data_IF_780714665486
#
_entry.id   IF_780714665486
#
_cell.length_a   1.000
_cell.length_b   1.000
_cell.length_c   1.000
_cell.angle_alpha   90.00
_cell.angle_beta   90.00
_cell.angle_gamma   90.00
#
_symmetry.space_group_name_H-M   'P 1'
#
loop_
_entity.id
_entity.type
_entity.pdbx_description
1 polymer ?
#
# COMPACT_ATOMS: atom_id res chain seq x y z
N UNK A 1 11.34 20.90 -15.78
CA UNK A 1 10.81 20.17 -14.97
C UNK A 1 11.11 18.69 -15.10
N UNK A 2 11.37 17.51 -14.21
CA UNK A 2 11.13 16.12 -14.50
C UNK A 2 10.21 15.97 -13.91
N UNK A 3 9.15 15.01 -14.30
CA UNK A 3 8.48 14.07 -13.06
C UNK A 3 8.87 12.57 -13.19
N UNK A 4 7.62 12.07 -12.37
CA UNK A 4 7.87 10.62 -12.02
C UNK A 4 6.32 10.09 -11.72
N UNK A 5 6.08 9.65 -11.73
CA UNK A 5 4.64 8.91 -11.65
C UNK A 5 4.53 7.49 -11.81
N UNK A 6 3.56 7.59 -10.62
CA UNK A 6 2.99 5.79 -10.19
C UNK A 6 1.28 6.00 -10.37
N UNK A 7 0.76 4.78 -10.78
CA UNK A 7 -0.66 4.81 -11.17
C UNK A 7 -1.29 3.73 -10.16
N UNK A 8 -2.52 3.73 -10.46
CA UNK A 8 -3.38 2.99 -9.28
C UNK A 8 -3.60 1.77 -10.43
N UNK A 9 -3.93 0.98 -9.86
CA UNK A 9 -4.94 0.07 -10.63
C UNK A 9 -6.77 0.42 -11.01
N UNK A 10 -6.66 0.28 -12.76
CA UNK A 10 -7.36 0.88 -13.68
C UNK A 10 -7.22 2.24 -14.42
N UNK A 11 -6.30 2.72 -14.11
CA UNK A 11 -5.45 3.97 -14.49
C UNK A 11 -4.16 3.67 -15.21
N UNK A 12 -4.40 3.38 -16.51
CA UNK A 12 -3.24 3.44 -17.29
C UNK A 12 -2.18 4.72 -17.57
N UNK A 13 -1.21 4.84 -16.74
CA UNK A 13 -0.75 6.28 -16.68
C UNK A 13 -0.12 6.67 -18.15
N UNK A 14 1.05 5.85 -18.63
CA UNK A 14 1.04 6.43 -20.07
C UNK A 14 0.24 6.69 -21.12
N UNK A 15 -1.13 6.06 -21.00
CA UNK A 15 -2.20 6.79 -21.94
C UNK A 15 -2.76 7.92 -21.95
N UNK A 16 -2.78 8.35 -19.91
CA UNK A 16 -3.30 9.46 -20.06
C UNK A 16 -2.30 10.58 -20.09
N UNK A 17 -1.08 10.73 -19.80
CA UNK A 17 0.34 11.49 -20.94
C UNK A 17 -0.04 11.55 -22.61
N UNK A 18 -0.39 10.43 -22.96
CA UNK A 18 -0.53 10.39 -24.37
C UNK A 18 -1.79 11.43 -25.20
N UNK A 19 -3.01 10.66 -24.30
CA UNK A 19 -4.03 11.51 -24.19
C UNK A 19 -3.94 13.34 -24.17
N UNK A 20 -2.93 13.47 -23.33
CA UNK A 20 -2.76 15.16 -22.64
C UNK A 20 -1.95 15.75 -23.81
N UNK A 21 -0.75 15.19 -24.28
CA UNK A 21 0.03 15.71 -25.02
C UNK A 21 -0.91 15.59 -26.57
N UNK A 22 -2.34 14.69 -26.77
CA UNK A 22 -2.25 14.73 -28.51
C UNK A 22 -4.17 16.25 -27.59
N UNK A 23 -4.44 16.65 -26.92
CA UNK A 23 -4.96 17.25 -26.44
C UNK A 23 -4.31 18.86 -26.36
N UNK A 24 -2.61 18.88 -26.12
CA UNK A 24 -1.75 20.05 -26.22
C UNK A 24 -0.34 19.71 -26.52
N UNK A 25 -0.09 19.37 -27.26
CA UNK A 25 1.36 19.32 -28.21
C UNK A 25 2.90 19.80 -27.26
N UNK A 26 2.09 21.23 -26.91
CA UNK A 26 2.93 22.31 -26.52
C UNK A 26 3.17 22.10 -24.46
N UNK A 27 2.94 21.34 -24.08
CA UNK A 27 2.37 20.85 -22.65
C UNK A 27 3.54 19.95 -21.85
N UNK A 28 4.06 18.89 -22.90
CA UNK A 28 4.53 17.84 -22.49
C UNK A 28 6.09 17.99 -23.56
N UNK A 29 7.13 17.91 -22.84
CA UNK A 29 8.17 17.89 -23.73
C UNK A 29 8.71 16.67 -24.35
N UNK A 30 8.62 15.49 -23.44
CA UNK A 30 8.49 13.86 -23.80
C UNK A 30 8.39 13.81 -22.34
N UNK A 31 7.69 12.11 -22.78
CA UNK A 31 7.33 11.42 -21.95
C UNK A 31 7.74 9.90 -22.45
N UNK A 32 7.76 8.86 -21.27
CA UNK A 32 7.47 7.32 -21.93
C UNK A 32 7.57 6.66 -20.84
N UNK A 33 7.75 5.48 -20.51
CA UNK A 33 6.88 4.08 -19.41
C UNK A 33 5.89 3.55 -19.83
N UNK A 34 5.32 2.73 -18.97
CA UNK A 34 4.33 1.76 -18.77
C UNK A 34 2.92 1.93 -18.41
N UNK A 35 1.71 0.92 -18.12
CA UNK A 35 0.69 1.18 -17.81
C UNK A 35 0.76 1.82 -15.99
N UNK A 36 1.70 1.38 -15.00
CA UNK A 36 1.45 1.49 -13.80
C UNK A 36 2.61 2.74 -13.55
N UNK A 37 4.01 3.00 -14.50
CA UNK A 37 4.91 4.01 -14.34
C UNK A 37 5.28 4.71 -15.54
N UNK A 38 5.39 6.05 -15.49
CA UNK A 38 5.99 6.81 -16.67
C UNK A 38 6.44 8.25 -15.66
N UNK A 39 7.47 8.27 -17.00
CA UNK A 39 8.29 9.69 -16.81
C UNK A 39 7.84 10.56 -17.49
N UNK A 40 8.28 12.10 -17.24
CA UNK A 40 8.01 13.36 -18.35
C UNK A 40 8.65 13.83 -17.98
N UNK A 41 9.01 14.95 -18.86
CA UNK A 41 9.73 16.73 -18.91
C UNK A 41 9.02 17.33 -18.98
N UNK A 42 8.70 18.17 -18.74
CA UNK A 42 7.90 19.69 -18.91
C UNK A 42 8.82 20.95 -19.26
N UNK A 43 8.49 22.29 -19.58
CA UNK A 43 8.67 23.21 -19.61
C UNK A 43 8.08 24.01 -18.45
N UNK A 44 8.93 25.01 -17.52
CA UNK A 44 8.10 25.55 -15.80
C UNK A 44 7.06 25.93 -16.01
N UNK A 45 7.05 26.48 -16.73
CA UNK A 45 6.09 27.86 -17.22
C UNK A 45 4.64 26.60 -17.49
N UNK A 46 4.87 25.53 -17.98
CA UNK A 46 3.66 24.77 -18.53
C UNK A 46 2.92 23.82 -17.13
N UNK A 47 3.50 23.76 -15.73
CA UNK A 47 3.21 23.08 -14.95
C UNK A 47 1.75 23.30 -14.67
N UNK A 48 1.34 24.53 -14.19
CA UNK A 48 0.12 25.00 -14.21
C UNK A 48 -0.65 24.16 -15.30
N UNK A 49 -1.06 24.76 -16.63
CA UNK A 49 -1.49 24.23 -17.44
C UNK A 49 -1.55 22.63 -17.51
N UNK A 50 -0.27 21.82 -17.44
CA UNK A 50 -0.23 20.44 -17.53
C UNK A 50 -1.10 19.48 -15.94
N UNK A 51 -0.75 20.38 -14.86
CA UNK A 51 -2.06 20.28 -13.74
C UNK A 51 -3.23 20.18 -14.12
N UNK A 52 -3.78 20.96 -14.39
CA UNK A 52 -5.27 21.26 -14.88
C UNK A 52 -5.57 20.10 -15.52
N UNK A 53 -4.77 20.10 -17.30
CA UNK A 53 -5.14 19.27 -17.87
C UNK A 53 -5.70 17.51 -17.11
N UNK A 54 -3.97 17.19 -17.58
CA UNK A 54 -3.78 15.96 -16.16
C UNK A 54 -5.08 15.57 -15.10
N UNK A 55 -5.44 16.66 -14.21
CA UNK A 55 -6.39 16.35 -13.32
C UNK A 55 -7.71 15.77 -14.17
N UNK A 56 -8.15 17.16 -15.53
CA UNK A 56 -9.04 16.75 -16.08
C UNK A 56 -9.56 15.18 -16.83
N UNK A 57 -8.07 14.63 -17.46
CA UNK A 57 -7.94 13.76 -18.04
C UNK A 57 -8.43 12.39 -16.84
N UNK A 58 -7.49 12.47 -15.63
CA UNK A 58 -7.67 11.61 -14.61
C UNK A 58 -9.01 11.33 -14.06
N UNK A 59 -9.50 12.42 -14.30
CA UNK A 59 -11.30 12.69 -13.59
C UNK A 59 -11.83 11.84 -14.02
N UNK A 60 -11.81 12.16 -15.29
CA UNK A 60 -12.75 11.32 -16.68
C UNK A 60 -12.38 9.70 -16.38
N UNK A 61 -11.23 9.71 -16.94
CA UNK A 61 -10.62 7.73 -16.53
C UNK A 61 -11.41 7.62 -15.23
N UNK A 62 -11.47 7.84 -14.09
CA UNK A 62 -11.89 7.30 -12.58
C UNK A 62 -13.31 7.58 -13.35
N UNK A 63 -14.01 8.24 -14.05
CA UNK A 63 -15.34 7.98 -14.12
C UNK A 63 -16.01 6.68 -15.12
N UNK A 64 -15.45 6.54 -15.88
CA UNK A 64 -14.86 5.29 -16.64
C UNK A 64 -14.87 3.85 -16.03
N UNK A 65 -14.16 4.00 -15.19
CA UNK A 65 -13.33 2.67 -14.84
C UNK A 65 -13.98 2.93 -13.23
N UNK A 66 -14.36 1.97 -12.93
CA UNK A 66 -15.10 1.24 -11.50
C UNK A 66 -13.76 1.25 -10.81
N UNK A 67 -12.88 2.43 -10.16
CA UNK A 67 -11.63 1.87 -9.72
C UNK A 67 -12.64 1.94 -8.05
N UNK A 68 -12.50 0.67 -7.76
CA UNK A 68 -12.65 -0.14 -6.51
C UNK A 68 -11.65 0.35 -5.27
N UNK A 69 -12.29 1.18 -4.35
CA UNK A 69 -10.87 1.27 -3.30
C UNK A 69 -10.83 0.20 -2.20
N UNK A 70 -11.47 -1.08 -2.40
CA UNK A 70 -11.31 -2.20 -1.80
C UNK A 70 -9.77 -3.09 -1.79
N UNK A 71 -9.35 -3.23 -0.40
CA UNK A 71 -8.74 -3.89 -0.49
C UNK A 71 -8.75 -5.42 -0.28
N UNK A 72 -8.37 -6.45 -1.18
CA UNK A 72 -8.50 -7.61 -1.73
C UNK A 72 -7.58 -8.58 -0.21
N UNK A 73 -8.37 -9.39 0.22
CA UNK A 73 -8.00 -10.39 1.46
C UNK A 73 -7.60 -11.67 0.84
N UNK A 74 -6.56 -11.91 1.20
CA UNK A 74 -6.20 -14.04 0.96
C UNK A 74 -7.21 -14.87 1.67
N UNK A 75 -7.29 -14.37 2.91
CA UNK A 75 -8.19 -14.97 4.17
C UNK A 75 -7.68 -14.46 5.78
N UNK A 76 -8.45 -15.53 6.74
CA UNK A 76 -8.04 -15.41 7.76
C UNK A 76 -7.00 -15.52 8.46
N UNK A 77 -5.53 -15.41 9.28
CA UNK A 77 -4.32 -16.71 10.16
C UNK A 77 -5.62 -17.76 10.53
N UNK A 78 -6.35 -16.42 11.36
CA UNK A 78 -6.98 -16.83 12.88
C UNK A 78 -5.74 -17.69 13.95
N UNK A 79 -5.68 -18.69 14.56
CA UNK A 79 -4.84 -19.09 15.93
C UNK A 79 -3.76 -20.57 14.95
N UNK A 80 -3.42 -19.77 14.01
CA UNK A 80 -2.50 -20.58 13.05
C UNK A 80 -1.49 -21.15 13.66
N UNK A 81 -0.91 -22.45 13.73
CA UNK A 81 -0.35 -23.28 14.74
C UNK A 81 1.30 -22.60 14.57
N UNK A 82 1.47 -22.25 13.25
CA UNK A 82 3.32 -21.84 13.04
C UNK A 82 3.19 -20.61 12.19
N UNK A 83 2.71 -19.46 12.76
CA UNK A 83 2.45 -17.93 12.15
C UNK A 83 4.50 -17.61 11.62
N UNK A 84 5.64 -18.27 12.52
CA UNK A 84 7.19 -18.17 12.35
C UNK A 84 7.38 -18.89 10.52
N UNK A 85 6.82 -19.94 10.70
CA UNK A 85 6.98 -20.82 9.56
C UNK A 85 6.59 -20.47 8.24
N UNK A 86 5.15 -20.21 8.34
CA UNK A 86 4.12 -19.37 7.28
C UNK A 86 5.05 -18.03 7.15
N UNK A 87 5.42 -17.23 7.86
CA UNK A 87 5.76 -15.43 7.25
C UNK A 87 7.80 -15.86 6.95
N UNK A 88 8.11 -17.40 6.92
CA UNK A 88 9.17 -17.53 6.35
C UNK A 88 9.26 -17.89 5.03
N UNK A 89 8.12 -18.74 4.73
CA UNK A 89 8.03 -19.32 3.36
C UNK A 89 6.78 -18.24 2.32
N UNK A 90 6.42 -17.03 3.42
CA UNK A 90 5.46 -15.95 2.72
C UNK A 90 6.91 -15.23 1.92
N UNK A 91 8.10 -14.61 3.07
CA UNK A 91 9.22 -14.18 2.61
C UNK A 91 10.43 -14.86 1.46
N UNK A 92 10.03 -15.90 1.19
CA UNK A 92 10.87 -16.76 0.56
C UNK A 92 10.75 -16.78 -0.48
N UNK A 93 9.07 -16.32 -1.44
CA UNK A 93 8.76 -16.56 -2.69
C UNK A 93 8.81 -15.22 -3.17
N UNK A 94 8.83 -14.88 -4.67
CA UNK A 94 8.41 -13.97 -5.40
C UNK A 94 7.21 -13.82 -5.47
N UNK A 95 7.21 -12.12 -5.64
CA UNK A 95 5.75 -11.43 -5.47
C UNK A 95 5.95 -10.36 -6.25
N UNK A 96 5.06 -9.94 -7.08
CA UNK A 96 5.25 -8.46 -8.24
C UNK A 96 4.30 -8.27 -8.72
N UNK A 97 3.72 -7.61 -9.40
CA UNK A 97 2.64 -6.75 -9.70
C UNK A 97 1.51 -7.50 -10.14
N UNK A 98 1.86 -8.32 -11.43
CA UNK A 98 0.41 -9.49 -11.29
C UNK A 98 0.49 -10.84 -10.14
N UNK A 99 1.13 -10.60 -8.98
CA UNK A 99 0.93 -11.74 -8.03
C UNK A 99 1.14 -11.26 -6.83
N UNK A 100 0.45 -10.09 -6.33
CA UNK A 100 0.90 -9.37 -4.94
C UNK A 100 1.20 -10.44 -4.07
N UNK A 101 2.01 -9.98 -2.89
CA UNK A 101 2.23 -10.57 -1.29
C UNK A 101 0.60 -10.48 -0.43
N UNK A 102 0.60 -11.73 0.21
CA UNK A 102 -0.63 -11.92 0.66
C UNK A 102 -1.25 -11.41 1.60
N UNK A 103 -2.85 -10.88 1.75
CA UNK A 103 -2.94 -9.78 2.92
C UNK A 103 -3.78 -10.79 3.52
N UNK A 104 -4.00 -10.70 4.75
CA UNK A 104 -5.07 -10.86 5.89
C UNK A 104 -5.98 -10.25 6.48
N UNK A 105 -6.97 -10.82 6.90
CA UNK A 105 -8.02 -9.82 7.74
C UNK A 105 -8.73 -10.33 9.03
N UNK A 106 -8.46 -9.93 9.99
CA UNK A 106 -8.75 -10.74 11.16
C UNK A 106 -9.15 -9.84 12.19
N UNK A 107 -10.06 -9.88 13.20
CA UNK A 107 -10.02 -9.11 14.64
C UNK A 107 -9.35 -9.59 15.36
N UNK A 108 -8.27 -8.60 15.72
CA UNK A 108 -7.18 -8.99 16.96
C UNK A 108 -7.66 -7.94 18.39
N UNK A 109 -7.04 -8.49 19.17
CA UNK A 109 -7.20 -8.02 20.86
C UNK A 109 -5.78 -7.42 20.65
N UNK A 110 -5.97 -5.79 21.13
CA UNK A 110 -4.52 -5.36 22.09
C UNK A 110 -4.25 -5.19 23.03
N UNK A 111 -3.12 -5.95 23.69
CA UNK A 111 -2.71 -5.89 24.77
C UNK A 111 -2.03 -4.89 25.15
N UNK A 112 -1.26 -4.17 24.21
CA UNK A 112 -0.47 -3.00 24.70
C UNK A 112 0.07 -2.38 22.95
N UNK A 113 0.04 -0.80 23.70
CA UNK A 113 0.97 -0.47 22.11
C UNK A 113 1.92 1.11 22.59
N UNK A 114 2.73 1.58 21.74
CA UNK A 114 3.20 2.50 22.02
C UNK A 114 3.53 3.18 20.64
N UNK A 115 3.65 4.62 20.81
CA UNK A 115 4.17 5.06 19.40
C UNK A 115 5.78 5.02 19.56
N UNK A 116 6.49 4.72 18.67
CA UNK A 116 7.87 4.91 17.97
C UNK A 116 8.07 5.99 16.89
N UNK A 117 9.18 6.35 16.88
CA UNK A 117 9.86 7.43 16.11
C UNK A 117 8.43 8.52 15.82
N UNK A 118 7.87 8.95 16.49
CA UNK A 118 6.88 9.97 16.83
C UNK A 118 5.25 9.96 15.58
N UNK A 119 5.73 8.56 14.98
CA UNK A 119 4.55 8.65 13.45
C UNK A 119 4.47 7.36 13.26
N UNK A 120 5.00 6.56 14.28
CA UNK A 120 4.72 5.04 13.89
C UNK A 120 3.59 4.39 15.33
N UNK A 121 2.99 3.11 15.63
CA UNK A 121 2.70 2.71 16.34
C UNK A 121 2.83 1.16 16.46
N UNK A 122 3.61 0.50 17.32
CA UNK A 122 4.07 -0.40 17.93
C UNK A 122 3.23 -1.06 18.51
N UNK A 123 2.86 -2.25 18.35
CA UNK A 123 1.11 -3.25 19.09
C UNK A 123 1.68 -4.27 19.74
N UNK A 124 1.40 -5.06 20.75
CA UNK A 124 0.92 -6.47 21.34
C UNK A 124 -0.56 -7.02 20.76
N UNK A 125 -0.62 -7.36 19.90
CA UNK A 125 -1.81 -7.96 19.57
C UNK A 125 -2.06 -9.54 20.10
N UNK A 126 -3.49 -10.12 19.80
CA UNK A 126 -3.27 -11.28 19.94
C UNK A 126 -4.70 -11.70 18.76
N UNK A 127 -4.84 -12.92 18.30
CA UNK A 127 -6.43 -13.49 17.40
C UNK A 127 -7.12 -13.74 18.77
N UNK A 128 -7.10 -13.89 19.88
CA UNK A 128 -8.14 -14.19 20.99
C UNK A 128 -7.94 -13.52 22.25
N UNK A 129 -8.58 -13.22 22.67
CA UNK A 129 -8.96 -12.67 24.27
C UNK A 129 -7.77 -12.92 24.89
N UNK A 130 -7.53 -14.48 24.97
CA UNK A 130 -6.46 -15.02 26.00
C UNK A 130 -4.96 -15.72 25.45
N UNK A 131 -5.69 -15.28 23.79
CA UNK A 131 -4.30 -16.09 22.94
C UNK A 131 -2.59 -15.30 23.12
N UNK A 132 -1.78 -16.09 22.52
CA UNK A 132 -0.56 -15.55 22.68
C UNK A 132 -0.39 -14.26 22.02
N UNK A 133 0.40 -12.85 22.30
CA UNK A 133 0.82 -11.75 21.70
C UNK A 133 1.62 -11.80 21.33
N UNK A 134 1.32 -11.60 19.69
CA UNK A 134 2.12 -11.51 18.50
C UNK A 134 2.92 -9.57 18.70
N UNK A 135 4.04 -9.35 17.99
CA UNK A 135 4.50 -8.35 17.66
C UNK A 135 3.40 -7.84 16.24
N UNK A 136 2.86 -6.29 16.46
CA UNK A 136 2.82 -5.34 15.36
C UNK A 136 2.86 -4.52 14.93
N UNK A 137 2.83 -3.72 14.15
CA UNK A 137 3.61 -2.54 13.87
C UNK A 137 2.43 -1.76 12.53
N UNK A 138 2.15 -0.29 12.62
CA UNK A 138 1.72 0.44 11.72
C UNK A 138 2.44 1.49 11.52
N UNK A 139 2.63 1.57 10.28
CA UNK A 139 3.81 2.57 9.98
C UNK A 139 2.94 4.00 9.87
N UNK A 140 3.43 4.88 10.31
CA UNK A 140 2.82 6.40 9.83
C UNK A 140 1.07 6.58 10.48
N UNK A 141 1.24 6.17 11.69
CA UNK A 141 0.20 5.88 12.63
C UNK A 141 0.29 6.29 14.22
N UNK A 142 -0.14 7.45 14.54
CA UNK A 142 -0.09 7.45 16.35
C UNK A 142 -0.60 8.69 16.56
N UNK A 143 -1.91 7.66 16.27
CA UNK A 143 -3.59 8.48 16.92
C UNK A 143 -3.69 6.73 18.26
N UNK A 144 -5.13 7.40 18.50
CA UNK A 144 -5.80 6.27 19.63
C UNK A 144 -5.86 5.13 18.94
N UNK A 145 -5.72 3.87 19.83
CA UNK A 145 -6.12 2.52 19.31
C UNK A 145 -6.84 2.12 19.98
N UNK A 146 -8.22 1.12 19.12
CA UNK A 146 -9.27 0.54 20.21
C UNK A 146 -8.81 -0.93 20.59
N UNK A 147 -9.14 -1.59 21.94
CA UNK A 147 -8.70 -2.38 22.38
C UNK A 147 -8.98 -3.84 21.74
N UNK A 148 -9.63 -3.55 20.79
CA UNK A 148 -9.92 -4.67 19.55
C UNK A 148 -10.07 -4.33 18.19
N UNK A 149 -9.34 -4.24 17.44
CA UNK A 149 -9.39 -4.14 15.93
C UNK A 149 -9.86 -5.07 15.12
N UNK A 150 -10.29 -4.52 13.95
CA UNK A 150 -10.53 -5.16 12.84
C UNK A 150 -9.75 -4.84 11.82
N UNK A 151 -9.11 -5.94 11.33
CA UNK A 151 -7.38 -4.83 10.28
C UNK A 151 -7.20 -5.75 9.45
N UNK A 152 -6.35 -5.41 8.41
CA UNK A 152 -6.04 -5.71 7.71
C UNK A 152 -4.73 -5.50 7.54
N UNK A 153 -3.72 -6.71 7.37
CA UNK A 153 -2.30 -6.83 7.33
C UNK A 153 -1.76 -7.71 6.47
N UNK A 154 -0.27 -7.58 6.73
CA UNK A 154 0.91 -8.34 5.99
C UNK A 154 1.49 -9.02 7.49
N UNK A 155 1.92 -10.60 6.96
CA UNK A 155 2.35 -11.02 8.09
C UNK A 155 3.72 -11.13 7.84
N UNK A 156 5.10 -10.68 8.25
CA UNK A 156 6.47 -10.75 7.99
C UNK A 156 7.14 -11.31 9.14
N UNK A 157 8.28 -11.43 9.12
CA UNK A 157 9.50 -11.48 10.28
C UNK A 157 10.09 -10.14 10.46
N UNK A 158 9.87 -10.44 12.18
CA UNK A 158 11.22 -8.77 12.29
C UNK A 158 12.29 -9.47 12.64
N UNK A 159 13.00 -9.01 11.64
CA UNK A 159 14.63 -9.06 11.74
C UNK A 159 15.36 -8.36 12.81
N UNK A 160 14.77 -7.25 13.82
CA UNK A 160 15.38 -6.84 14.51
C UNK A 160 15.69 -7.81 15.73
N UNK A 161 15.21 -8.59 15.77
CA UNK A 161 15.72 -9.64 16.81
C UNK A 161 16.19 -11.38 16.02
N UNK A 162 17.38 -11.79 17.02
CA UNK A 162 18.29 -13.23 16.33
C UNK A 162 17.56 -13.91 16.22
N UNK A 163 15.94 -14.33 16.97
CA UNK A 163 15.13 -15.28 16.75
C UNK A 163 14.25 -15.08 15.49
N UNK A 164 14.04 -13.80 15.13
CA UNK A 164 13.29 -13.83 14.02
C UNK A 164 12.16 -14.00 14.13
N UNK A 165 10.97 -13.67 15.02
CA UNK A 165 9.97 -13.64 15.31
C UNK A 165 8.88 -13.34 14.16
N UNK A 166 7.68 -13.82 13.91
CA UNK A 166 6.52 -13.33 13.15
C UNK A 166 6.28 -12.08 13.96
N UNK A 167 5.84 -11.00 12.81
CA UNK A 167 5.18 -9.69 13.06
C UNK A 167 4.05 -9.32 11.97
N UNK A 168 3.31 -8.74 12.78
CA UNK A 168 2.18 -8.47 11.44
C UNK A 168 2.57 -7.00 11.20
N UNK A 169 2.61 -6.85 10.14
CA UNK A 169 2.39 -5.64 9.19
C UNK A 169 0.74 -4.73 8.91
N UNK A 170 0.87 -4.22 9.91
CA UNK A 170 -0.98 -3.45 10.11
C UNK A 170 -0.98 -2.24 8.63
N UNK A 171 -1.99 -2.59 7.79
CA UNK A 171 -2.23 -1.37 6.66
C UNK A 171 -3.15 -0.98 7.07
N UNK A 172 -4.64 -1.11 8.03
CA UNK A 172 -5.37 -0.46 7.99
C UNK A 172 -6.51 -1.22 9.35
N UNK A 173 -7.54 -0.41 10.00
CA UNK A 173 -8.50 -1.13 10.59
C UNK A 173 -9.40 -0.40 10.98
#
# INVERSE_FOLDING_TARGET
LKGSGRSIQGIHLRDVLDILTKMDPTVIDKFGGHAMAAGLTIHATNLAKFTDLFNKIVTAEFKKNTIDNAIYVDGSLGEEESLPALAHEIRTRVWGQGFPEPVFRDELHVRSHRIIAETHTKLRVSFSPNGEAIDAIRFNFNHAVPDVINTVYRLDINDFYDHKPAQLIIETW
#
